data_IF_188225050896
#
_entry.id   IF_188225050896
#
_cell.length_a   1.000
_cell.length_b   1.000
_cell.length_c   1.000
_cell.angle_alpha   90.00
_cell.angle_beta   90.00
_cell.angle_gamma   90.00
#
_symmetry.space_group_name_H-M   'P 1'
#
loop_
_entity.id
_entity.type
_entity.pdbx_description
1 polymer ?
#
# COMPACT_ATOMS: atom_id res chain seq x y z
N UNK A 1 -8.70 11.34 2.52
CA UNK A 1 -7.31 10.34 1.83
C UNK A 1 -8.38 8.79 1.76
N UNK A 2 -8.50 8.35 0.24
CA UNK A 2 -8.77 7.17 -0.04
C UNK A 2 -7.93 6.50 -0.97
N UNK A 3 -6.60 6.66 -0.76
CA UNK A 3 -5.72 5.77 -1.21
C UNK A 3 -5.41 4.69 -1.49
N UNK A 4 -5.98 4.07 0.26
CA UNK A 4 -5.79 3.02 0.52
C UNK A 4 -7.20 2.30 0.88
N UNK A 5 -8.10 1.45 0.56
CA UNK A 5 -9.60 0.93 1.28
C UNK A 5 -9.40 -0.01 2.01
N UNK A 6 -8.13 -1.32 1.61
CA UNK A 6 -8.20 -2.39 1.75
C UNK A 6 -8.49 -3.04 2.91
N UNK A 7 -9.19 -2.03 4.32
CA UNK A 7 -9.68 -2.30 5.46
C UNK A 7 -11.08 -1.82 5.36
N UNK A 8 -11.87 -1.55 4.39
CA UNK A 8 -13.19 -0.56 4.52
C UNK A 8 -13.51 -0.64 3.52
N UNK A 9 -13.46 -1.31 2.10
CA UNK A 9 -14.35 -1.43 1.32
C UNK A 9 -15.35 -2.36 1.74
N UNK A 10 -16.56 -2.30 1.37
CA UNK A 10 -17.83 -2.92 1.52
C UNK A 10 -18.37 -2.82 2.84
N UNK A 11 -17.57 -2.53 3.36
CA UNK A 11 -17.89 -2.23 5.33
C UNK A 11 -18.31 -0.83 5.74
N UNK A 12 -17.69 0.45 5.29
CA UNK A 12 -17.59 1.84 5.58
C UNK A 12 -18.33 2.64 4.69
N UNK A 13 -19.66 2.66 5.13
CA UNK A 13 -20.39 4.09 4.02
C UNK A 13 -19.13 5.76 4.18
N UNK A 14 -18.32 6.36 3.40
CA UNK A 14 -17.74 7.14 3.63
C UNK A 14 -18.45 8.39 4.21
N UNK A 15 -19.79 8.27 2.95
CA UNK A 15 -20.02 9.60 3.17
C UNK A 15 -20.74 9.65 4.36
N UNK A 16 -21.41 8.82 5.28
CA UNK A 16 -21.85 8.70 6.51
C UNK A 16 -20.91 9.15 7.89
N UNK A 17 -19.77 8.93 7.32
CA UNK A 17 -18.83 9.27 7.99
C UNK A 17 -17.84 11.36 7.89
N UNK A 18 -19.02 12.15 6.99
CA UNK A 18 -18.72 13.48 7.00
C UNK A 18 -17.95 13.99 5.88
N UNK A 19 -16.81 13.09 5.16
CA UNK A 19 -15.78 13.10 3.85
C UNK A 19 -16.95 14.02 3.22
N UNK A 20 -15.61 14.67 2.19
CA UNK A 20 -16.64 15.88 1.47
C UNK A 20 -15.83 15.63 0.06
N UNK A 21 -14.69 14.95 0.14
CA UNK A 21 -13.60 14.86 -1.36
C UNK A 21 -13.28 13.66 -1.00
N UNK A 22 -12.93 12.62 -1.50
CA UNK A 22 -12.19 11.31 -1.48
C UNK A 22 -11.78 10.71 -3.03
N UNK A 23 -10.20 10.92 -2.69
CA UNK A 23 -9.65 9.67 -3.86
C UNK A 23 -9.12 8.33 -3.39
N UNK A 24 -9.16 7.58 -4.79
CA UNK A 24 -9.56 6.50 -4.80
C UNK A 24 -7.79 6.23 -5.38
N UNK A 25 -7.04 5.01 -4.79
CA UNK A 25 -6.13 4.68 -5.70
C UNK A 25 -6.60 3.04 -6.54
N UNK A 26 -6.49 3.03 -7.69
CA UNK A 26 -7.19 1.95 -8.00
C UNK A 26 -6.07 1.05 -8.05
N UNK A 27 -4.28 1.14 -8.11
CA UNK A 27 -3.37 0.06 -7.63
C UNK A 27 -3.43 -0.51 -6.60
N UNK A 28 -4.22 0.04 -5.26
CA UNK A 28 -3.87 -0.05 -4.16
C UNK A 28 -4.79 -1.31 -3.86
N UNK A 29 -6.77 -1.28 -4.02
CA UNK A 29 -7.30 -1.71 -3.79
C UNK A 29 -8.05 -2.52 -4.61
N UNK A 30 -8.49 -2.12 -6.21
CA UNK A 30 -8.34 -2.61 -7.07
C UNK A 30 -7.76 -3.35 -8.10
N UNK A 31 -6.68 -3.81 -7.49
CA UNK A 31 -5.93 -4.95 -8.29
C UNK A 31 -5.27 -4.31 -9.81
N UNK A 32 -4.57 -3.42 -10.01
CA UNK A 32 -4.36 -2.25 -10.76
C UNK A 32 -2.46 -2.59 -10.81
N UNK A 33 -2.09 -1.95 -12.05
CA UNK A 33 -1.05 -1.68 -12.13
C UNK A 33 0.03 -0.86 -11.55
N UNK A 34 0.13 -0.22 -10.57
CA UNK A 34 1.54 1.06 -10.43
C UNK A 34 2.68 1.42 -11.41
N UNK A 35 3.05 0.33 -11.93
CA UNK A 35 3.84 1.03 -12.64
C UNK A 35 5.19 1.53 -12.64
N UNK A 36 5.24 1.54 -11.10
CA UNK A 36 6.50 2.06 -10.74
C UNK A 36 6.45 3.77 -10.85
N UNK A 37 4.89 4.34 -10.51
CA UNK A 37 4.44 5.35 -10.94
C UNK A 37 4.54 5.79 -12.26
N UNK A 38 4.08 4.95 -13.17
CA UNK A 38 3.58 5.09 -14.26
C UNK A 38 1.78 5.23 -14.68
N UNK A 39 1.45 4.35 -14.89
CA UNK A 39 -0.08 4.59 -15.52
C UNK A 39 -0.77 4.37 -14.54
N UNK A 40 -0.80 5.11 -12.87
CA UNK A 40 -1.58 5.08 -12.03
C UNK A 40 -2.90 5.78 -12.72
N UNK A 41 -4.16 5.34 -11.83
CA UNK A 41 -5.64 6.15 -11.48
C UNK A 41 -6.30 6.16 -10.57
N UNK A 42 -6.91 7.16 -10.44
CA UNK A 42 -7.89 7.33 -9.10
C UNK A 42 -8.17 8.33 -9.50
N UNK A 43 -9.80 7.47 -9.41
CA UNK A 43 -11.20 8.55 -9.25
C UNK A 43 -11.27 9.37 -7.77
N UNK A 44 -11.76 10.60 -8.40
CA UNK A 44 -11.76 11.70 -7.15
C UNK A 44 -13.41 11.68 -6.94
N UNK A 45 -13.89 11.29 -5.90
CA UNK A 45 -15.79 11.16 -5.11
C UNK A 45 -16.06 12.70 -4.53
N UNK A 46 -17.01 13.55 -4.55
CA UNK A 46 -17.24 14.69 -3.96
C UNK A 46 -18.84 13.92 -3.40
N UNK A 47 -19.01 14.98 -2.34
CA UNK A 47 -20.46 15.13 -2.23
C UNK A 47 -21.45 15.84 -2.84
N UNK A 48 -22.64 16.01 -2.97
CA UNK A 48 -23.69 17.07 -3.79
C UNK A 48 -22.98 18.30 -4.48
N UNK A 49 -23.03 18.87 -2.99
CA UNK A 49 -22.71 20.42 -2.96
C UNK A 49 -21.45 21.01 -3.87
N UNK A 50 -21.03 19.61 -3.79
CA UNK A 50 -19.32 20.18 -4.57
C UNK A 50 -19.06 19.78 -6.04
N UNK A 51 -20.64 19.15 -6.29
CA UNK A 51 -20.47 18.88 -7.64
C UNK A 51 -20.14 19.95 -8.81
N UNK A 52 -20.35 20.81 -9.07
CA UNK A 52 -20.63 22.03 -9.53
C UNK A 52 -19.22 22.23 -10.03
N UNK A 53 -18.74 22.01 -9.15
CA UNK A 53 -17.03 22.54 -9.05
C UNK A 53 -16.27 21.35 -9.91
N UNK A 54 -16.46 20.12 -10.09
CA UNK A 54 -15.68 19.24 -10.63
C UNK A 54 -14.94 19.69 -12.47
N UNK A 55 -13.66 18.77 -12.09
CA UNK A 55 -13.87 19.22 -13.88
C UNK A 55 -14.64 18.88 -15.13
N UNK A 56 -14.15 19.46 -15.92
CA UNK A 56 -15.06 19.42 -16.97
C UNK A 56 -13.95 19.07 -18.64
N UNK A 57 -14.35 17.86 -19.36
CA UNK A 57 -16.12 17.37 -19.77
C UNK A 57 -16.15 16.69 -18.59
N UNK A 58 -17.11 16.43 -18.80
CA UNK A 58 -17.77 15.46 -17.93
C UNK A 58 -18.66 13.89 -18.78
N UNK A 59 -18.82 13.30 -18.80
CA UNK A 59 -19.10 12.15 -19.15
C UNK A 59 -20.81 12.22 -18.82
N UNK A 60 -21.72 12.81 -20.15
CA UNK A 60 -22.87 12.20 -20.04
C UNK A 60 -23.27 11.23 -20.77
N UNK A 61 -25.04 10.99 -20.42
CA UNK A 61 -25.58 9.98 -21.20
C UNK A 61 -27.06 10.93 -21.26
N UNK A 62 -27.27 10.60 -22.69
CA UNK A 62 -28.60 11.66 -23.14
C UNK A 62 -29.10 10.80 -24.42
N UNK A 63 -30.31 10.53 -24.33
CA UNK A 63 -30.80 9.95 -25.51
C UNK A 63 -30.14 8.48 -26.36
N UNK A 64 -29.99 8.06 -24.99
CA UNK A 64 -29.10 6.82 -25.36
C UNK A 64 -27.85 6.48 -25.41
N UNK A 65 -27.04 7.56 -26.20
CA UNK A 65 -25.79 8.16 -26.17
C UNK A 65 -24.86 8.42 -24.86
N UNK A 66 -24.07 8.32 -25.35
CA UNK A 66 -22.75 9.07 -24.45
C UNK A 66 -22.19 10.04 -25.40
N UNK A 67 -21.70 11.31 -24.30
CA UNK A 67 -21.07 12.80 -24.83
C UNK A 67 -20.53 13.10 -24.11
N UNK A 68 -20.04 14.28 -24.44
CA UNK A 68 -19.02 15.02 -23.34
C UNK A 68 -19.71 16.44 -23.65
N UNK A 69 -19.75 16.95 -21.81
CA UNK A 69 -20.96 18.34 -21.92
C UNK A 69 -19.39 19.14 -20.96
N UNK A 70 -19.53 20.15 -21.37
CA UNK A 70 -18.40 21.68 -20.83
C UNK A 70 -19.11 22.35 -20.14
N UNK A 71 -21.06 22.35 -20.47
CA UNK A 71 -21.16 23.43 -19.86
C UNK A 71 -21.72 23.28 -18.19
N UNK A 72 -20.58 23.84 -17.58
CA UNK A 72 -20.49 23.88 -16.07
C UNK A 72 -19.75 25.08 -15.48
N UNK A 73 -20.66 26.36 -15.68
CA UNK A 73 -20.14 27.92 -15.38
C UNK A 73 -19.21 27.85 -14.17
N UNK A 74 -19.50 27.12 -12.92
CA UNK A 74 -18.70 26.94 -11.76
C UNK A 74 -17.20 25.50 -11.55
N UNK A 75 -17.39 25.02 -13.03
CA UNK A 75 -16.28 23.99 -12.73
C UNK A 75 -15.06 24.95 -12.63
N UNK A 76 -13.92 24.31 -11.87
CA UNK A 76 -12.47 24.13 -12.06
C UNK A 76 -11.71 24.39 -13.23
N UNK A 77 -12.94 24.06 -14.10
CA UNK A 77 -11.91 23.70 -15.77
C UNK A 77 -11.62 22.52 -16.07
N UNK A 78 -10.96 22.61 -16.99
CA UNK A 78 -10.12 21.04 -17.94
C UNK A 78 -8.67 21.20 -17.34
N UNK A 79 -8.17 20.01 -16.18
CA UNK A 79 -7.49 19.58 -15.61
C UNK A 79 -6.19 18.92 -16.11
N UNK A 80 -6.61 17.95 -17.02
CA UNK A 80 -6.23 17.41 -17.67
C UNK A 80 -6.32 17.22 -19.04
N UNK A 81 -5.41 16.55 -20.12
CA UNK A 81 -5.83 16.27 -21.50
C UNK A 81 -6.65 14.88 -21.41
N UNK A 82 -6.81 13.91 -20.76
CA UNK A 82 -7.93 12.96 -20.90
C UNK A 82 -8.19 12.71 -19.32
N UNK A 83 -8.89 11.75 -19.44
CA UNK A 83 -9.68 11.23 -18.08
C UNK A 83 -9.16 9.81 -17.55
N UNK A 84 -7.60 9.54 -17.66
CA UNK A 84 -7.24 8.85 -16.92
C UNK A 84 -6.40 7.58 -17.95
N UNK A 85 -5.89 6.97 -16.85
CA UNK A 85 -5.63 5.59 -17.77
C UNK A 85 -6.26 4.65 -18.14
N UNK A 86 -7.13 4.66 -19.25
CA UNK A 86 -8.45 3.57 -19.75
C UNK A 86 -7.87 2.57 -19.37
N UNK A 87 -7.27 1.86 -20.03
CA UNK A 87 -6.61 0.60 -19.67
C UNK A 87 -6.69 0.09 -18.27
N UNK A 88 -6.06 1.02 -17.16
CA UNK A 88 -6.17 0.83 -15.62
C UNK A 88 -7.76 0.80 -15.58
N UNK A 89 -8.42 1.88 -15.68
CA UNK A 89 -10.05 1.46 -15.60
C UNK A 89 -10.40 0.25 -16.04
N UNK A 90 -10.50 -0.06 -16.99
CA UNK A 90 -10.81 -1.56 -17.80
C UNK A 90 -10.38 -2.81 -16.61
N UNK A 91 -9.43 -2.41 -16.40
CA UNK A 91 -9.01 -3.68 -15.25
C UNK A 91 -9.23 -3.37 -14.06
N UNK A 92 -9.48 -2.50 -13.19
CA UNK A 92 -10.34 -2.37 -11.73
C UNK A 92 -11.73 -2.90 -12.01
N UNK A 93 -12.23 -2.32 -12.97
CA UNK A 93 -13.60 -2.56 -13.50
C UNK A 93 -14.15 -4.44 -13.61
N UNK A 94 -13.10 -4.75 -14.23
CA UNK A 94 -13.00 -6.10 -14.04
C UNK A 94 -12.75 -7.26 -13.31
N UNK A 95 -12.05 -6.45 -11.90
CA UNK A 95 -11.95 -7.11 -10.91
C UNK A 95 -12.69 -6.74 -10.04
N UNK A 96 -13.90 -5.56 -9.95
CA UNK A 96 -14.50 -5.06 -9.47
C UNK A 96 -15.75 -6.36 -9.67
N UNK A 97 -16.60 -6.01 -11.24
CA UNK A 97 -17.43 -7.33 -11.49
C UNK A 97 -17.10 -8.76 -11.27
N UNK A 98 -15.72 -8.95 -10.98
CA UNK A 98 -15.24 -10.44 -11.06
C UNK A 98 -15.73 -10.58 -9.49
N UNK A 99 -14.93 -10.13 -8.59
CA UNK A 99 -15.41 -10.12 -7.43
C UNK A 99 -16.63 -9.69 -6.68
N UNK A 100 -17.76 -8.95 -7.01
CA UNK A 100 -18.54 -8.83 -6.57
C UNK A 100 -18.36 -8.10 -5.38
N UNK A 101 -19.69 -7.72 -4.64
CA UNK A 101 -19.96 -6.44 -3.63
C UNK A 101 -19.66 -7.52 -2.63
N UNK A 102 -19.92 -8.93 -1.90
CA UNK A 102 -19.53 -9.93 -0.93
C UNK A 102 -18.00 -9.62 -0.64
N UNK A 103 -17.57 -10.27 -1.65
CA UNK A 103 -16.17 -10.94 -1.90
C UNK A 103 -15.45 -9.49 -2.20
N UNK A 104 -15.43 -8.68 -2.51
CA UNK A 104 -14.71 -7.48 -1.87
C UNK A 104 -14.95 -6.92 -0.41
N UNK A 105 -15.88 -7.17 -0.13
CA UNK A 105 -16.58 -6.93 1.62
C UNK A 105 -15.10 -7.85 2.88
N UNK A 106 -15.51 -9.32 1.93
CA UNK A 106 -14.85 -10.41 2.86
C UNK A 106 -12.90 -10.08 2.25
N UNK A 107 -12.88 -9.76 1.24
CA UNK A 107 -11.25 -9.00 1.06
C UNK A 107 -11.06 -8.19 2.08
N UNK A 108 -11.53 -6.95 2.87
CA UNK A 108 -11.26 -6.46 3.67
C UNK A 108 -11.40 -7.00 4.83
N UNK A 109 -12.25 -8.14 5.11
CA UNK A 109 -11.81 -8.54 6.43
C UNK A 109 -10.96 -9.53 6.96
N UNK A 110 -10.38 -10.38 5.45
CA UNK A 110 -9.15 -11.09 5.44
C UNK A 110 -7.97 -10.40 6.02
N UNK A 111 -8.06 -9.18 5.10
CA UNK A 111 -6.65 -8.65 5.39
C UNK A 111 -6.76 -7.42 6.30
N UNK A 112 -7.27 -7.20 7.24
CA UNK A 112 -7.79 -7.00 8.84
C UNK A 112 -7.31 -8.13 9.44
N UNK A 113 -8.32 -9.09 9.55
CA UNK A 113 -7.33 -10.82 10.17
C UNK A 113 -6.37 -10.53 9.99
N UNK A 114 -5.35 -10.97 9.02
CA UNK A 114 -4.16 -11.71 8.59
C UNK A 114 -3.35 -10.27 9.23
N UNK A 115 -3.54 -8.47 9.15
CA UNK A 115 -2.39 -8.07 9.76
C UNK A 115 -2.77 -8.31 11.50
N UNK A 116 -3.63 -8.84 12.10
CA UNK A 116 -4.02 -8.84 13.48
C UNK A 116 -2.87 -10.19 13.94
N UNK A 117 -3.21 -10.84 12.83
CA UNK A 117 -2.46 -12.23 13.45
C UNK A 117 -1.28 -12.44 12.95
N UNK A 118 -0.58 -11.14 12.10
CA UNK A 118 0.55 -10.98 12.11
C UNK A 118 1.31 -10.63 13.41
N UNK A 119 0.68 -9.41 13.52
CA UNK A 119 0.73 -8.33 14.92
C UNK A 119 0.76 -9.03 16.08
N UNK A 120 0.06 -10.17 16.22
CA UNK A 120 -0.08 -11.20 17.43
C UNK A 120 0.81 -11.73 17.82
N UNK A 121 1.39 -12.39 16.30
CA UNK A 121 2.84 -13.60 16.54
C UNK A 121 3.45 -12.76 16.85
N UNK A 122 4.00 -11.74 16.20
CA UNK A 122 5.16 -10.65 16.15
C UNK A 122 5.54 -10.29 17.07
N UNK A 123 4.59 -10.17 18.36
CA UNK A 123 4.47 -9.64 19.72
C UNK A 123 5.45 -10.54 20.32
N UNK A 124 6.29 -9.30 21.02
CA UNK A 124 7.25 -9.56 21.83
C UNK A 124 8.99 -10.04 21.04
N UNK A 125 8.99 -10.19 19.58
CA UNK A 125 10.07 -10.45 18.60
C UNK A 125 10.41 -9.09 18.53
N UNK A 126 9.40 -8.31 17.36
CA UNK A 126 9.65 -7.04 17.61
C UNK A 126 8.95 -5.71 18.63
N UNK A 127 9.59 -5.01 18.65
CA UNK A 127 8.89 -3.87 19.14
C UNK A 127 7.53 -2.98 18.40
N UNK A 128 6.77 -3.36 19.54
CA UNK A 128 5.35 -3.11 18.84
C UNK A 128 4.97 -1.75 19.57
N UNK A 129 4.94 -0.36 18.79
CA UNK A 129 4.46 1.10 19.51
C UNK A 129 3.25 0.92 19.99
N UNK A 130 2.42 0.55 19.32
CA UNK A 130 0.75 0.69 19.41
C UNK A 130 0.15 -0.74 19.73
N UNK A 131 0.02 -1.13 21.09
CA UNK A 131 -0.33 -2.48 21.37
C UNK A 131 -2.20 -2.20 21.41
N UNK A 132 -2.94 -2.62 19.96
CA UNK A 132 -4.09 -2.11 19.84
C UNK A 132 -4.49 -3.06 18.54
N UNK A 133 -5.93 -3.34 18.38
CA UNK A 133 -6.15 -3.64 17.11
C UNK A 133 -6.02 -3.00 15.94
N UNK A 134 -5.30 -3.23 15.06
CA UNK A 134 -4.84 -2.59 13.70
C UNK A 134 -6.09 -3.21 12.43
N UNK A 135 -6.26 -1.78 11.63
CA UNK A 135 -6.60 -2.32 10.28
C UNK A 135 -6.25 -2.80 9.83
N UNK A 136 -5.95 -2.79 8.60
CA UNK A 136 -5.26 -4.06 7.34
C UNK A 136 -3.35 -3.79 7.47
N UNK A 137 -3.28 -3.00 7.86
CA UNK A 137 -1.58 -3.07 8.20
C UNK A 137 -0.86 -2.79 9.98
N UNK A 138 0.28 -3.26 10.32
CA UNK A 138 0.53 -3.33 11.61
C UNK A 138 1.91 -2.90 11.42
N UNK A 139 2.43 -2.09 12.60
CA UNK A 139 3.72 -1.08 12.53
C UNK A 139 4.14 -1.34 13.75
N UNK A 140 5.59 -2.25 13.49
CA UNK A 140 6.77 -2.55 14.30
C UNK A 140 7.71 -1.51 14.26
N UNK A 141 8.81 -1.62 15.23
CA UNK A 141 10.32 -0.61 14.84
C UNK A 141 11.37 -1.09 14.82
N UNK A 142 12.55 -1.01 14.66
CA UNK A 142 13.53 -1.79 15.37
C UNK A 142 14.39 -1.81 16.71
N UNK A 143 13.75 -0.89 17.42
CA UNK A 143 14.02 -0.66 18.99
C UNK A 143 14.58 -1.51 19.46
N UNK A 144 14.45 -2.88 19.46
CA UNK A 144 15.02 -3.93 19.86
C UNK A 144 16.12 -4.73 19.72
N UNK A 145 16.29 -4.10 18.35
CA UNK A 145 17.91 -4.97 17.44
C UNK A 145 18.83 -2.90 18.21
N UNK A 146 18.66 -2.22 18.44
CA UNK A 146 19.39 -0.87 19.17
C UNK A 146 20.79 -1.85 19.47
N UNK A 147 20.77 -2.63 20.22
CA UNK A 147 22.12 -2.93 21.07
C UNK A 147 23.12 -3.69 19.90
N UNK A 148 22.40 -4.02 18.91
CA UNK A 148 23.00 -4.92 18.00
C UNK A 148 23.61 -3.81 16.74
N UNK A 149 23.04 -2.56 17.04
CA UNK A 149 22.53 -1.79 15.57
C UNK A 149 22.39 -2.32 14.44
N UNK A 150 21.22 -2.83 14.25
CA UNK A 150 20.57 -3.60 13.23
C UNK A 150 19.87 -2.90 13.37
N UNK A 151 19.16 -2.10 11.54
CA UNK A 151 18.46 -1.15 11.17
C UNK A 151 17.25 -1.80 10.76
N UNK A 152 16.32 -1.48 10.45
CA UNK A 152 14.95 -1.97 10.03
C UNK A 152 15.18 -2.15 8.29
N UNK A 153 16.45 -1.13 7.54
CA UNK A 153 16.56 -1.51 6.20
C UNK A 153 17.54 -3.00 6.35
N UNK A 154 18.82 -3.16 7.36
CA UNK A 154 19.23 -4.41 7.43
C UNK A 154 17.85 -5.37 7.64
N UNK A 155 17.07 -5.26 8.33
CA UNK A 155 15.94 -6.44 8.23
C UNK A 155 15.42 -6.99 7.12
N UNK A 156 14.76 -5.36 6.58
CA UNK A 156 14.07 -5.47 5.04
C UNK A 156 14.55 -6.63 4.53
N UNK A 157 16.20 -6.07 3.97
CA UNK A 157 17.06 -6.69 3.12
C UNK A 157 17.35 -7.83 3.48
N UNK A 158 17.37 -8.65 4.28
CA UNK A 158 17.43 -10.06 4.95
C UNK A 158 16.36 -10.64 5.02
N UNK A 159 15.21 -10.05 4.50
CA UNK A 159 13.91 -10.54 4.37
C UNK A 159 13.73 -11.65 2.60
N UNK A 160 14.68 -10.41 1.63
CA UNK A 160 15.05 -11.00 0.24
C UNK A 160 15.45 -11.93 0.88
N UNK A 161 16.41 -12.79 1.44
CA UNK A 161 16.99 -14.06 1.10
C UNK A 161 16.34 -14.77 1.75
N UNK A 162 15.18 -14.42 2.43
CA UNK A 162 14.21 -15.50 3.58
C UNK A 162 13.31 -15.88 2.16
N UNK A 163 13.19 -14.67 0.53
CA UNK A 163 12.53 -15.28 -0.25
C UNK A 163 11.05 -14.63 0.27
N UNK A 164 11.00 -13.44 0.97
CA UNK A 164 9.65 -12.20 1.36
C UNK A 164 9.88 -11.18 0.20
N UNK A 165 8.56 -10.57 0.23
CA UNK A 165 8.81 -9.05 -0.45
C UNK A 165 9.01 -8.37 0.97
N UNK A 166 10.25 -7.50 1.04
CA UNK A 166 10.20 -6.73 1.93
C UNK A 166 8.61 -5.77 2.09
N UNK A 167 8.73 -5.16 3.67
CA UNK A 167 7.34 -4.01 4.30
C UNK A 167 7.99 -2.77 3.57
N UNK A 168 6.48 -1.88 4.28
CA UNK A 168 7.01 -0.55 4.14
C UNK A 168 8.22 -0.38 5.51
N UNK A 169 9.23 0.25 5.02
CA UNK A 169 10.16 1.10 6.01
C UNK A 169 10.18 2.34 6.11
N UNK A 170 10.70 2.44 7.13
CA UNK A 170 10.64 4.11 7.86
C UNK A 170 9.54 5.20 7.53
N UNK A 171 8.38 3.98 7.87
CA UNK A 171 6.66 5.17 7.27
C UNK A 171 6.02 3.70 8.60
N UNK A 172 5.06 4.80 9.03
CA UNK A 172 4.95 6.00 9.20
C UNK A 172 6.02 6.71 10.50
N UNK A 173 6.01 8.37 9.96
CA UNK A 173 7.15 9.40 10.87
C UNK A 173 7.11 9.19 12.21
N UNK A 174 5.77 9.05 12.38
CA UNK A 174 5.84 8.77 13.66
C UNK A 174 6.11 7.81 14.54
N UNK A 175 6.64 6.41 14.33
CA UNK A 175 7.68 5.54 14.51
C UNK A 175 8.75 5.37 14.01
N UNK A 176 9.95 6.00 14.64
CA UNK A 176 11.28 5.71 14.60
C UNK A 176 11.61 4.32 14.40
N UNK A 177 12.46 4.03 13.17
CA UNK A 177 12.62 3.10 12.47
C UNK A 177 11.61 2.05 12.33
N UNK A 178 10.59 2.38 11.88
CA UNK A 178 9.16 1.60 11.55
C UNK A 178 9.67 0.58 10.06
N UNK A 179 8.92 -0.74 10.67
CA UNK A 179 8.38 -1.33 9.90
C UNK A 179 7.15 -2.00 9.56
N UNK A 180 6.28 -1.48 8.46
CA UNK A 180 4.87 -1.58 8.85
C UNK A 180 4.37 -2.51 7.47
N UNK A 181 4.08 -3.64 8.24
CA UNK A 181 3.11 -4.50 7.49
C UNK A 181 2.17 -4.91 6.96
N UNK A 182 1.65 -4.97 5.91
CA UNK A 182 0.20 -5.16 5.29
C UNK A 182 0.29 -7.01 4.17
N UNK A 183 -0.40 -7.68 4.85
CA UNK A 183 -0.34 -8.51 4.52
C UNK A 183 -1.85 -8.62 4.20
N UNK A 184 -1.94 -8.84 2.71
CA UNK A 184 -3.13 -8.71 2.24
C UNK A 184 -4.16 -9.99 1.95
N UNK A 185 -5.56 -10.18 1.67
CA UNK A 185 -6.48 -11.14 1.44
C UNK A 185 -5.89 -12.48 1.12
N UNK A 186 -4.92 -12.48 0.01
CA UNK A 186 -4.41 -13.20 -0.81
C UNK A 186 -3.45 -13.94 0.16
N UNK A 187 -3.26 -13.40 0.86
CA UNK A 187 -1.98 -14.31 1.82
C UNK A 187 -2.14 -15.30 2.46
N UNK A 188 -2.47 -16.41 2.62
CA UNK A 188 -2.38 -17.98 3.12
C UNK A 188 -1.79 -17.87 4.58
N UNK A 189 -2.17 -18.77 5.36
CA UNK A 189 -1.97 -18.85 7.27
C UNK A 189 -0.53 -19.59 6.56
N UNK A 190 -0.21 -20.14 5.85
CA UNK A 190 0.70 -21.10 5.35
C UNK A 190 2.38 -20.03 5.21
N UNK A 191 1.82 -18.92 4.21
CA UNK A 191 2.41 -17.52 3.92
C UNK A 191 2.58 -17.04 5.12
N UNK A 192 1.79 -16.29 5.97
CA UNK A 192 2.09 -15.63 7.00
C UNK A 192 2.85 -16.44 8.17
N UNK A 193 2.62 -17.61 8.40
CA UNK A 193 3.47 -18.12 9.78
C UNK A 193 4.81 -18.34 8.84
N UNK A 194 5.12 -18.29 7.35
CA UNK A 194 6.27 -18.57 6.73
C UNK A 194 7.00 -17.34 7.22
N UNK A 195 6.32 -15.85 7.36
CA UNK A 195 6.93 -14.59 6.70
C UNK A 195 7.15 -14.51 8.73
N UNK A 196 6.16 -14.91 9.44
CA UNK A 196 6.94 -14.68 11.06
C UNK A 196 7.52 -15.55 11.46
N UNK A 197 7.96 -16.51 11.24
CA UNK A 197 9.22 -17.48 11.06
C UNK A 197 10.59 -16.93 10.85
N UNK A 198 10.32 -16.41 9.57
CA UNK A 198 11.28 -15.71 9.13
C UNK A 198 12.03 -14.39 9.62
N UNK A 199 11.25 -13.62 9.80
CA UNK A 199 11.50 -12.71 11.24
C UNK A 199 12.25 -12.98 12.35
N UNK A 200 11.52 -13.84 12.98
CA UNK A 200 12.14 -14.36 14.39
C UNK A 200 13.46 -15.37 13.82
N UNK A 201 13.70 -15.40 12.61
CA UNK A 201 15.46 -16.04 12.74
C UNK A 201 15.80 -15.03 12.44
N UNK A 202 15.76 -13.55 11.56
CA UNK A 202 16.18 -12.49 11.35
C UNK A 202 16.58 -12.07 12.68
N UNK A 203 15.57 -11.80 14.09
CA UNK A 203 16.09 -11.13 15.02
C UNK A 203 17.16 -12.02 15.70
N UNK A 204 17.17 -13.06 15.52
CA UNK A 204 18.23 -14.08 16.47
C UNK A 204 19.23 -14.28 15.26
N UNK A 205 19.39 -14.29 14.62
CA UNK A 205 20.70 -13.75 13.27
C UNK A 205 21.31 -12.84 13.69
N UNK A 206 20.92 -11.33 14.18
CA UNK A 206 20.86 -10.39 14.56
C UNK A 206 22.05 -10.52 15.72
N UNK A 207 20.86 -11.21 16.80
CA UNK A 207 22.10 -11.53 17.64
C UNK A 207 23.39 -11.98 17.89
N UNK A 208 23.46 -13.20 17.59
CA UNK A 208 24.01 -13.98 17.12
C UNK A 208 25.22 -13.94 15.99
N UNK A 209 24.50 -13.49 14.73
CA UNK A 209 25.61 -12.53 14.17
C UNK A 209 25.15 -11.85 13.24
N UNK A 210 25.35 -10.03 14.01
CA UNK A 210 24.87 -9.18 12.89
C UNK A 210 25.51 -8.95 11.52
N UNK A 211 26.53 -9.54 11.15
CA UNK A 211 26.96 -9.30 9.63
C UNK A 211 25.95 -9.69 8.82
N UNK A 212 25.64 -11.06 8.83
CA UNK A 212 24.70 -11.31 8.42
C UNK A 212 23.87 -10.65 7.75
N UNK A 213 23.02 -9.76 8.43
CA UNK A 213 22.24 -8.85 8.13
C UNK A 213 22.82 -7.06 7.52
N UNK A 214 23.57 -7.09 8.16
CA UNK A 214 24.59 -5.55 7.39
C UNK A 214 24.90 -5.99 5.85
N UNK A 215 25.28 -7.70 5.20
CA UNK A 215 25.39 -7.51 4.59
C UNK A 215 24.59 -7.97 3.38
N UNK A 216 23.30 -8.15 3.85
CA UNK A 216 22.21 -8.69 3.19
C UNK A 216 22.03 -7.23 2.32
N UNK A 217 20.85 -8.16 1.07
CA UNK A 217 20.74 -9.36 0.58
C UNK A 217 21.86 -10.24 0.04
N UNK A 218 22.22 -11.01 0.54
CA UNK A 218 23.08 -12.40 -0.44
C UNK A 218 22.72 -13.33 -1.38
N UNK A 219 21.47 -13.51 -1.78
CA UNK A 219 21.13 -14.22 -2.55
C UNK A 219 21.17 -13.64 -4.00
N UNK A 220 20.47 -12.51 -4.02
CA UNK A 220 20.55 -12.01 -5.15
C UNK A 220 21.95 -11.02 -5.52
N UNK A 221 21.54 -11.52 -7.26
CA UNK A 221 22.28 -10.79 -8.34
C UNK A 221 22.96 -9.14 -7.48
N UNK A 222 22.32 -8.17 -7.17
CA UNK A 222 22.43 -7.10 -7.01
C UNK A 222 22.47 -6.97 -5.49
N UNK A 223 23.09 -6.65 -4.79
CA UNK A 223 23.30 -6.89 -3.04
C UNK A 223 22.90 -4.81 -2.98
N UNK A 224 23.03 -4.22 -2.05
CA UNK A 224 23.33 -2.94 -1.40
C UNK A 224 23.49 -1.96 -2.36
N UNK A 225 22.68 -0.99 -2.48
CA UNK A 225 22.67 -0.11 -3.54
C UNK A 225 23.37 1.11 -2.92
N UNK A 226 24.29 1.99 -3.53
CA UNK A 226 24.81 3.14 -3.29
C UNK A 226 23.87 4.35 -3.49
N UNK A 227 22.57 4.15 -2.79
CA UNK A 227 21.31 5.62 -2.99
C UNK A 227 21.49 6.57 -2.76
N UNK A 228 22.22 7.29 -1.97
CA UNK A 228 22.89 8.60 -1.58
C UNK A 228 23.61 8.82 -3.23
N UNK A 229 24.34 8.49 -3.45
CA UNK A 229 25.10 8.87 -4.98
C UNK A 229 24.30 8.71 -6.13
N UNK A 230 23.52 7.80 -6.23
CA UNK A 230 22.19 7.78 -7.01
C UNK A 230 21.35 8.82 -6.66
N UNK A 231 20.82 9.19 -5.72
CA UNK A 231 19.90 10.56 -5.91
C UNK A 231 21.01 11.72 -5.52
N UNK A 232 21.77 12.11 -5.40
CA UNK A 232 22.72 13.24 -5.38
C UNK A 232 23.80 13.27 -7.17
N UNK A 233 24.26 12.45 -7.02
CA UNK A 233 24.80 12.64 -8.63
C UNK A 233 24.09 11.48 -9.71
N UNK A 234 23.13 11.38 -10.16
CA UNK A 234 22.54 10.15 -10.93
C UNK A 234 23.62 10.54 -12.42
N UNK A 235 23.64 9.74 -12.78
CA UNK A 235 24.44 8.58 -13.83
C UNK A 235 23.25 8.55 -15.14
N UNK A 236 23.06 9.63 -16.06
CA UNK A 236 21.65 9.65 -16.89
C UNK A 236 21.99 9.10 -18.26
N UNK A 237 23.44 8.98 -18.44
CA UNK A 237 24.03 8.63 -19.67
C UNK A 237 24.96 7.31 -19.36
N UNK A 238 24.84 6.11 -19.86
CA UNK A 238 25.72 4.65 -19.46
C UNK A 238 26.30 4.59 -21.32
#
# INVERSE_FOLDING_TARGET
>A
DGANLNAVIGVVKKGGIGVDVMQLNLHKTFSTPHGGGGPGAGPVSVKKHLAAFLPVPRVIKQDGAYGLDYDYPESIGKVAAFHGSFGVMIKAYSYIRSMGPENLKKASQLAVLNANYVKERLKGTLHLPYDRPCMHECVFSDKHQGPQKITTMDMAKRLIDYGFHPPTVYFPLVVHGAIMIEPTETESKEDLDGFVAAFEAIVQEAKDNPELLRKAPRKCKVTRLDEVTAARKPCLAG
#
